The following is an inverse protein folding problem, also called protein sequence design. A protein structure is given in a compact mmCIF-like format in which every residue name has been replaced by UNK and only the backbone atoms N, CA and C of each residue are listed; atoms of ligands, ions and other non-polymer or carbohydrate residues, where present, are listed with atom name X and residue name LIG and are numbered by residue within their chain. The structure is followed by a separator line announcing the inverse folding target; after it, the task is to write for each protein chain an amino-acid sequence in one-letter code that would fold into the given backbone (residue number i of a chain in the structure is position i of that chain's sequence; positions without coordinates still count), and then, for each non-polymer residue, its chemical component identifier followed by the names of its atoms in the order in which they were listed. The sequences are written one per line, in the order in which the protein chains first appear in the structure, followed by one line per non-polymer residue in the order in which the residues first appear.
data_IF_638959871187
#
_entry.id   IF_638959871187
#
_cell.length_a   1.000
_cell.length_b   1.000
_cell.length_c   1.000
_cell.angle_alpha   90.00
_cell.angle_beta   90.00
_cell.angle_gamma   90.00
#
_symmetry.space_group_name_H-M   'P 1'
#
loop_
_entity.id
_entity.type
_entity.pdbx_description
1 polymer ?
#
# COMPACT_ATOMS: atom_id res chain seq x y z
N UNK A 1 7.57 -17.29 0.74
CA UNK A 1 6.18 -17.39 1.13
C UNK A 1 6.68 -15.88 1.68
N UNK A 2 5.23 -15.43 2.14
CA UNK A 2 5.36 -13.94 2.79
C UNK A 2 4.41 -12.98 1.93
N UNK A 3 4.74 -12.07 2.73
CA UNK A 3 3.56 -10.63 2.81
C UNK A 3 4.44 -9.89 1.81
N UNK A 4 4.19 -9.71 0.00
CA UNK A 4 5.12 -8.89 -0.65
C UNK A 4 3.97 -8.21 -1.44
N UNK A 5 4.43 -6.72 -1.20
CA UNK A 5 3.17 -5.47 -1.21
C UNK A 5 3.36 -4.98 -2.85
N UNK A 6 2.54 -4.28 -3.57
CA UNK A 6 2.89 -3.75 -4.49
C UNK A 6 2.03 -2.07 -5.03
N UNK A 7 2.30 -1.39 -5.50
CA UNK A 7 1.97 -0.88 -6.06
C UNK A 7 2.16 -0.03 -7.47
N UNK A 8 1.05 -0.47 -8.40
CA UNK A 8 1.70 -0.70 -10.18
C UNK A 8 1.15 0.85 -10.78
N UNK A 9 1.85 1.57 -11.74
CA UNK A 9 1.25 2.33 -12.51
C UNK A 9 0.98 1.68 -13.59
N UNK A 10 0.19 1.70 -14.10
CA UNK A 10 -0.69 1.29 -15.81
C UNK A 10 -1.24 2.78 -16.71
N UNK A 11 -1.17 2.52 -17.09
CA UNK A 11 -1.50 3.94 -18.30
C UNK A 11 -3.38 3.50 -18.77
N UNK A 12 -3.77 4.63 -18.55
CA UNK A 12 -5.30 4.48 -18.27
C UNK A 12 -6.10 3.91 -19.76
N UNK A 13 -5.44 3.69 -20.48
CA UNK A 13 -5.63 3.34 -22.32
C UNK A 13 -5.58 1.97 -22.70
N UNK A 14 -4.92 1.45 -21.85
CA UNK A 14 -4.36 0.25 -21.70
C UNK A 14 -5.43 -0.63 -20.67
N UNK A 15 -6.76 -0.47 -20.11
CA UNK A 15 -7.57 -0.82 -19.10
C UNK A 15 -6.80 -1.43 -18.20
N UNK A 16 -7.41 -2.22 -17.11
CA UNK A 16 -7.18 -2.97 -15.59
C UNK A 16 -6.03 -3.26 -15.93
N UNK A 17 -5.75 -3.79 -14.70
CA UNK A 17 -4.02 -4.50 -14.22
C UNK A 17 -4.59 -5.69 -14.21
N UNK A 18 -4.01 -6.78 -14.91
CA UNK A 18 -4.52 -8.45 -14.69
C UNK A 18 -3.19 -8.71 -14.73
N UNK A 19 -3.09 -10.22 -14.09
CA UNK A 19 -1.55 -11.24 -14.29
C UNK A 19 -1.75 -10.91 -15.53
N UNK A 20 -2.30 -10.97 -16.53
CA UNK A 20 -1.42 -11.36 -18.08
C UNK A 20 -0.93 -10.19 -18.59
N UNK A 21 -0.83 -8.99 -17.84
CA UNK A 21 -0.49 -7.84 -18.48
C UNK A 21 0.31 -6.58 -17.77
N UNK A 22 0.60 -7.49 -16.18
CA UNK A 22 1.37 -7.22 -15.56
C UNK A 22 3.22 -7.08 -15.73
N UNK A 23 3.86 -6.13 -15.28
CA UNK A 23 4.96 -6.14 -16.12
C UNK A 23 5.76 -4.62 -14.88
N UNK A 24 6.46 -5.73 -14.13
CA UNK A 24 7.19 -5.15 -13.19
C UNK A 24 8.00 -4.13 -13.06
N UNK A 25 8.41 -4.07 -14.46
CA UNK A 25 9.08 -2.01 -14.90
C UNK A 25 8.70 -1.24 -14.31
N UNK A 26 6.73 -1.82 -13.94
CA UNK A 26 5.49 -0.62 -13.86
C UNK A 26 5.46 -0.31 -12.17
N UNK A 27 6.12 -1.02 -11.38
CA UNK A 27 6.16 -0.95 -10.02
C UNK A 27 6.58 0.22 -9.66
N UNK A 28 5.85 1.30 -8.69
CA UNK A 28 6.14 2.41 -8.21
C UNK A 28 6.32 2.40 -6.42
N UNK A 29 5.95 1.24 -6.00
CA UNK A 29 6.17 0.73 -5.10
C UNK A 29 6.30 -0.52 -4.22
N UNK A 30 6.89 -0.58 -3.56
CA UNK A 30 7.24 -2.30 -2.83
C UNK A 30 7.44 -2.16 -1.44
N UNK A 31 6.23 -3.11 -0.65
CA UNK A 31 6.98 -3.49 1.02
C UNK A 31 6.54 -4.87 1.24
N UNK A 32 7.57 -5.30 2.07
CA UNK A 32 7.40 -6.65 2.46
C UNK A 32 7.32 -6.65 3.70
N UNK A 33 6.31 -7.65 4.06
CA UNK A 33 5.48 -7.97 5.70
C UNK A 33 5.16 -6.64 6.01
N UNK A 34 5.00 -5.85 5.47
CA UNK A 34 4.08 -4.32 6.44
C UNK A 34 2.89 -4.49 6.15
N UNK A 35 2.57 -5.99 7.88
CA UNK A 35 1.27 -6.18 7.45
C UNK A 35 0.04 -4.93 8.13
N UNK A 36 0.63 -4.30 8.81
CA UNK A 36 -0.23 -2.79 9.26
C UNK A 36 -0.83 -2.20 8.15
N UNK A 37 0.30 -1.33 7.00
CA UNK A 37 -0.17 -1.03 5.84
C UNK A 37 -0.88 -1.97 4.83
N UNK A 38 -0.62 -3.06 4.60
CA UNK A 38 -1.85 -4.18 3.94
C UNK A 38 -3.17 -4.46 4.75
N UNK A 39 -3.58 -4.29 6.07
CA UNK A 39 -4.29 -4.37 6.48
C UNK A 39 -5.26 -3.20 6.50
N UNK A 40 -4.38 -1.84 6.70
CA UNK A 40 -5.27 -0.82 5.79
C UNK A 40 -5.97 -0.60 3.90
N UNK A 41 -4.84 -0.94 3.30
CA UNK A 41 -5.29 -1.54 1.76
C UNK A 41 -6.52 -2.55 2.06
N UNK A 42 -6.29 -3.65 2.59
CA UNK A 42 -7.79 -4.78 2.55
C UNK A 42 -8.78 -3.76 2.81
N UNK A 43 -9.02 -3.12 4.29
CA UNK A 43 -10.02 -2.43 4.77
C UNK A 43 -10.34 -1.02 3.89
N UNK A 44 -10.09 -0.67 3.43
CA UNK A 44 -9.65 0.70 2.67
C UNK A 44 -10.24 1.13 1.51
N UNK A 45 -9.69 -0.05 0.20
CA UNK A 45 -9.24 -0.29 -0.94
C UNK A 45 -9.82 -1.80 -1.49
N UNK A 46 -9.74 -2.52 -0.48
CA UNK A 46 -10.66 -3.96 -1.36
C UNK A 46 -11.62 -4.18 -0.76
N UNK A 47 -12.39 -3.27 0.27
CA UNK A 47 -13.39 -3.57 1.04
C UNK A 47 -13.54 -4.80 1.60
N UNK A 48 -12.51 -4.73 2.79
CA UNK A 48 -12.21 -5.95 3.34
C UNK A 48 -12.20 -7.34 2.62
N UNK A 49 -11.80 -7.80 1.57
CA UNK A 49 -10.96 -8.86 0.97
C UNK A 49 -10.49 -9.13 0.81
N UNK A 50 -9.53 -10.11 1.45
CA UNK A 50 -7.82 -10.47 1.23
C UNK A 50 -7.65 -11.42 0.32
N UNK A 51 -7.56 -11.31 -0.95
CA UNK A 51 -7.69 -12.68 -2.07
C UNK A 51 -6.60 -11.84 -2.96
N UNK A 52 -5.36 -11.69 -2.78
CA UNK A 52 -4.22 -11.41 -3.61
C UNK A 52 -4.63 -10.61 -5.22
N UNK A 53 -6.27 -9.85 -5.19
CA UNK A 53 -6.44 -9.32 -6.20
C UNK A 53 -5.83 -8.02 -6.20
N UNK A 54 -6.04 -7.44 -7.75
CA UNK A 54 -5.54 -6.04 -7.81
C UNK A 54 -6.24 -5.12 -7.76
N UNK A 55 -6.50 -4.13 -7.07
CA UNK A 55 -7.50 -3.10 -6.92
C UNK A 55 -7.08 -1.58 -7.21
N UNK A 56 -8.06 -0.82 -7.99
CA UNK A 56 -7.34 0.52 -8.38
C UNK A 56 -7.30 1.43 -7.19
N UNK A 57 -6.29 2.29 -6.96
CA UNK A 57 -6.30 3.45 -5.65
C UNK A 57 -6.80 4.80 -6.76
N UNK A 58 -7.49 5.49 -5.63
CA UNK A 58 -7.21 6.78 -6.08
C UNK A 58 -6.22 7.67 -5.74
N UNK A 59 -6.04 9.11 -6.44
CA UNK A 59 -4.77 10.29 -5.45
C UNK A 59 -6.26 10.50 -3.87
N UNK A 60 -7.59 10.43 -3.94
CA UNK A 60 -7.80 10.73 -2.82
C UNK A 60 -8.02 9.36 -1.65
N UNK A 61 -7.26 8.49 -2.05
CA UNK A 61 -7.38 7.81 -1.22
C UNK A 61 -5.94 7.27 -0.30
N UNK A 62 -4.97 7.60 -1.44
CA UNK A 62 -3.37 7.67 -0.83
C UNK A 62 -3.57 9.34 -0.21
N UNK A 63 -4.35 9.70 -0.25
CA UNK A 63 -4.38 11.64 0.96
C UNK A 63 -4.62 11.19 1.98
N UNK A 64 -5.72 9.86 2.16
CA UNK A 64 -6.13 9.35 3.37
C UNK A 64 -4.96 8.66 3.82
N UNK A 65 -4.78 7.66 3.44
CA UNK A 65 -3.37 6.93 3.19
C UNK A 65 -2.22 7.55 3.66
N UNK A 66 -2.05 8.62 3.42
CA UNK A 66 -0.77 9.70 3.82
C UNK A 66 -1.16 10.70 5.19
N UNK A 67 -2.29 10.95 5.70
CA UNK A 67 -2.84 11.35 6.62
C UNK A 67 -2.80 10.66 7.82
N UNK A 68 -3.18 9.24 7.81
CA UNK A 68 -2.78 8.00 8.50
C UNK A 68 -1.78 8.13 9.46
N UNK A 69 -0.41 7.97 7.78
CA UNK A 69 0.80 7.83 8.16
C UNK A 69 1.15 8.43 9.02
N UNK A 70 1.27 9.99 8.73
CA UNK A 70 1.50 10.95 9.40
C UNK A 70 1.34 11.31 10.61
N UNK A 71 -0.11 11.31 11.23
CA UNK A 71 -1.08 10.95 12.16
C UNK A 71 -0.10 9.96 13.39
N UNK A 72 -0.25 8.95 12.56
CA UNK A 72 0.17 7.26 13.29
C UNK A 72 2.05 7.84 13.71
N UNK A 73 2.82 8.20 13.04
CA UNK A 73 4.04 8.44 13.27
C UNK A 73 4.39 9.86 14.39
N UNK A 74 3.38 10.89 14.01
CA UNK A 74 3.97 11.80 14.91
C UNK A 74 3.56 11.99 16.12
N UNK A 75 2.26 11.18 16.54
CA UNK A 75 2.25 10.43 18.17
C UNK A 75 2.39 9.42 17.97
N UNK A 76 3.31 8.83 17.62
CA UNK A 76 3.59 7.64 17.85
C UNK A 76 2.44 6.34 18.52
N UNK A 77 1.57 6.42 17.73
CA UNK A 77 0.09 5.96 17.69
C UNK A 77 -0.18 4.55 17.46
N UNK A 78 0.01 3.54 17.27
CA UNK A 78 -0.06 2.32 16.52
C UNK A 78 -1.48 1.79 16.31
N UNK A 79 -2.36 2.91 17.02
CA UNK A 79 -4.20 2.42 17.20
C UNK A 79 -4.60 3.25 15.77
N UNK A 80 -3.54 4.10 15.00
CA UNK A 80 -4.47 4.60 13.55
C UNK A 80 -3.78 3.76 12.31
N UNK A 81 -2.54 2.99 12.49
CA UNK A 81 -2.59 1.81 11.91
C UNK A 81 -2.05 0.70 12.48
N UNK A 82 -2.99 -0.31 13.15
CA UNK A 82 -2.71 -1.62 13.94
C UNK A 82 -2.07 -2.39 13.05
N UNK A 83 -1.31 -3.20 13.66
CA UNK A 83 -0.71 -4.49 12.86
C UNK A 83 -1.64 -5.72 12.85
N UNK A 84 -1.87 -6.06 11.32
CA UNK A 84 -2.81 -7.03 11.24
C UNK A 84 -2.26 -8.59 11.83
N UNK A 85 -3.39 -9.59 11.77
CA UNK A 85 -2.81 -10.67 12.04
C UNK A 85 -2.79 -11.49 10.27
N UNK A 86 -2.25 -12.29 10.33
CA UNK A 86 -1.88 -13.40 9.08
C UNK A 86 -0.39 -14.31 8.99
N UNK A 87 -0.86 -15.60 8.93
CA UNK A 87 0.18 -16.09 8.76
C UNK A 87 1.59 -15.89 8.59
N UNK A 88 1.79 -15.52 7.08
CA UNK A 88 2.74 -14.76 6.37
C UNK A 88 2.88 -13.72 6.55
N UNK A 89 2.36 -13.22 7.22
CA UNK A 89 2.17 -10.91 7.25
C UNK A 89 3.37 -10.84 8.05
N UNK A 90 4.18 -11.05 8.56
CA UNK A 90 5.21 -10.94 9.58
C UNK A 90 4.91 -10.65 11.27
N UNK A 91 6.02 -9.78 11.77
CA UNK A 91 5.72 -9.17 13.18
C UNK A 91 4.56 -8.30 13.42
N UNK A 92 4.28 -8.72 14.64
CA UNK A 92 2.79 -8.04 14.96
C UNK A 92 3.36 -7.11 16.32
N UNK A 93 4.77 -6.71 16.90
CA UNK A 93 5.01 -5.91 17.39
C UNK A 93 5.25 -4.52 16.81
N UNK A 94 5.28 -3.28 17.89
CA UNK A 94 5.19 -2.31 17.08
C UNK A 94 6.49 -1.62 17.90
N UNK A 95 7.64 -1.75 17.58
CA UNK A 95 8.86 -1.86 17.73
C UNK A 95 9.15 -0.65 16.84
N UNK A 96 10.64 -0.27 16.54
CA UNK A 96 11.53 1.13 15.97
C UNK A 96 11.33 0.50 14.59
N UNK A 97 11.20 -1.18 13.97
CA UNK A 97 11.07 -1.47 12.82
C UNK A 97 9.78 -0.98 12.55
N UNK A 98 9.02 -1.14 13.31
CA UNK A 98 7.23 -0.39 12.71
C UNK A 98 7.70 0.61 12.48
N UNK A 99 8.14 1.97 13.18
CA UNK A 99 8.03 3.39 12.79
C UNK A 99 8.97 3.56 11.94
N UNK A 100 10.01 2.99 11.99
CA UNK A 100 10.83 3.20 10.82
C UNK A 100 10.10 2.74 8.97
N UNK A 101 9.38 1.57 8.99
CA UNK A 101 8.27 1.68 7.94
C UNK A 101 7.42 2.40 7.74
N UNK A 102 6.70 2.53 8.90
CA UNK A 102 5.89 4.14 9.00
C UNK A 102 6.15 4.97 8.48
N UNK A 103 7.72 4.96 8.38
CA UNK A 103 7.75 6.89 7.99
C UNK A 103 8.56 6.61 6.78
N UNK A 104 8.89 5.23 6.25
CA UNK A 104 9.44 5.08 4.61
C UNK A 104 8.09 4.99 3.96
N UNK A 105 7.26 4.21 4.26
CA UNK A 105 5.53 4.48 3.59
C UNK A 105 5.38 5.80 3.43
N UNK A 106 4.96 7.03 4.27
CA UNK A 106 4.84 7.90 4.35
C UNK A 106 5.60 8.89 3.14
N UNK A 107 6.57 8.87 3.39
CA UNK A 107 7.75 9.33 1.57
C UNK A 107 7.10 8.84 0.80
N UNK A 108 7.39 7.29 0.52
CA UNK A 108 6.68 6.83 -1.03
C UNK A 108 5.33 7.13 -0.96
N UNK A 109 3.99 7.34 0.09
CA UNK A 109 3.21 7.62 -0.80
C UNK A 109 2.91 9.12 -0.96
N UNK A 110 3.78 9.77 -0.33
CA UNK A 110 3.52 11.68 -0.76
C UNK A 110 4.63 12.16 -1.94
N UNK A 111 5.48 11.25 -1.88
CA UNK A 111 6.16 11.08 -3.54
C UNK A 111 5.27 10.48 -4.75
N UNK A 112 4.24 9.45 -4.41
CA UNK A 112 3.69 8.97 -5.23
C UNK A 112 2.35 9.83 -5.58
N UNK A 113 1.68 10.57 -4.68
CA UNK A 113 0.95 11.85 -5.05
C UNK A 113 1.31 12.51 -5.85
N UNK A 114 2.55 13.57 -5.25
CA UNK A 114 3.36 14.33 -6.49
C UNK A 114 3.87 14.05 -7.88
N UNK A 115 4.26 13.24 -7.97
CA UNK A 115 4.86 12.41 -9.22
C UNK A 115 4.21 11.84 -9.85
N UNK A 116 2.79 11.42 -9.70
CA UNK A 116 2.12 10.48 -10.76
C UNK A 116 1.44 11.58 -11.24
N UNK A 117 1.83 11.33 -12.82
CA UNK A 117 0.55 11.82 -13.89
C UNK A 117 -0.84 11.48 -13.95
N UNK A 118 -1.99 11.76 -12.80
CA UNK A 118 -2.94 11.12 -12.73
C UNK A 118 -4.32 11.64 -13.71
N UNK A 119 -3.88 12.30 -14.77
CA UNK A 119 -4.38 12.11 -15.82
C UNK A 119 -4.06 11.09 -16.89
N UNK A 120 -2.72 10.79 -16.85
CA UNK A 120 -2.49 9.84 -18.03
C UNK A 120 -2.29 8.06 -17.17
N UNK A 121 -2.38 8.14 -15.65
CA UNK A 121 -2.09 6.85 -15.20
C UNK A 121 -3.00 6.49 -14.16
N UNK A 122 -3.15 5.41 -13.84
CA UNK A 122 -4.09 4.77 -12.57
C UNK A 122 -2.75 4.14 -11.67
N UNK A 123 -3.40 3.72 -10.41
CA UNK A 123 -2.33 2.93 -9.38
C UNK A 123 -3.29 2.18 -8.86
N UNK A 124 -2.44 0.99 -9.15
CA UNK A 124 -3.10 -0.25 -8.16
C UNK A 124 -2.28 -0.96 -7.45
N UNK A 125 -3.03 -1.38 -6.53
CA UNK A 125 -2.58 -2.43 -4.88
C UNK A 125 -2.97 -3.70 -5.20
N UNK A 126 -1.75 -4.09 -5.35
CA UNK A 126 -1.58 -5.91 -4.88
C UNK A 126 -1.01 -6.13 -4.00
N UNK A 127 -1.05 -7.69 -3.27
CA UNK A 127 -0.31 -8.41 -2.41
C UNK A 127 -0.34 -9.86 -2.92
N UNK A 128 0.61 -10.42 -2.41
CA UNK A 128 1.02 -11.86 -2.68
C UNK A 128 1.59 -12.39 -1.51
N UNK A 129 0.89 -13.49 -0.56
CA UNK A 129 1.31 -13.72 0.31
C UNK A 129 1.18 -15.82 0.41
#
# INVERSE_FOLDING_TARGET
MGLDMYIVKKDKAAGPLSDENYDDSNDVAYWRKFNALHGWFVEHIQNGVDDCGSYEISKEQLFDLLEVLEEAYALKDASKLPPTPGFFFGSYEVDQWYWDKVASARDTISSLIDDTDWEKYKLYYFASW
#
